data_IF_170801033579
#
_entry.id   IF_170801033579
#
_cell.length_a   1.000
_cell.length_b   1.000
_cell.length_c   1.000
_cell.angle_alpha   90.00
_cell.angle_beta   90.00
_cell.angle_gamma   90.00
#
_symmetry.space_group_name_H-M   'P 1'
#
loop_
_entity.id
_entity.type
_entity.pdbx_description
1 polymer ?
#
# COMPACT_ATOMS: atom_id res chain seq x y z
N UNK A 1 29.83 -2.80 -11.66
CA UNK A 1 29.32 -1.98 -11.16
C UNK A 1 27.99 -2.01 -11.44
N UNK A 2 26.90 -2.24 -10.56
CA UNK A 2 25.64 -2.02 -10.42
C UNK A 2 24.91 -1.08 -11.34
N UNK A 3 24.33 -0.56 -12.36
CA UNK A 3 23.92 0.65 -12.51
C UNK A 3 23.41 0.97 -11.34
N UNK A 4 23.91 2.82 -11.64
CA UNK A 4 23.42 3.54 -10.68
C UNK A 4 21.26 4.08 -10.95
N UNK A 5 20.60 3.01 -10.05
CA UNK A 5 19.64 3.03 -10.23
C UNK A 5 18.41 4.61 -10.44
N UNK A 6 17.71 4.81 -11.68
CA UNK A 6 17.00 6.07 -12.00
C UNK A 6 16.49 6.20 -10.77
N UNK A 7 16.25 7.61 -10.44
CA UNK A 7 15.03 7.56 -9.47
C UNK A 7 14.06 6.86 -9.38
N UNK A 8 13.16 6.27 -8.77
CA UNK A 8 12.01 5.54 -8.98
C UNK A 8 10.80 6.44 -9.77
N UNK A 9 10.06 6.39 -10.19
CA UNK A 9 8.53 6.90 -10.79
C UNK A 9 8.29 6.96 -9.56
N UNK A 10 7.69 8.76 -9.71
CA UNK A 10 6.59 9.06 -8.18
C UNK A 10 5.38 8.52 -8.29
N UNK A 11 4.57 8.29 -7.05
CA UNK A 11 3.03 7.78 -7.25
C UNK A 11 2.32 9.03 -7.76
N UNK A 12 1.71 9.16 -8.90
CA UNK A 12 0.69 10.50 -8.39
C UNK A 12 -0.23 10.71 -7.80
N UNK A 13 -0.34 12.38 -7.44
CA UNK A 13 -0.87 13.03 -6.18
C UNK A 13 -2.46 13.26 -7.28
N UNK A 14 -3.05 12.55 -6.82
CA UNK A 14 -4.57 13.07 -7.13
C UNK A 14 -5.70 14.25 -6.76
N UNK A 15 -6.02 15.13 -7.13
CA UNK A 15 -6.97 16.09 -6.30
C UNK A 15 -8.25 15.37 -6.17
N UNK A 16 -8.84 15.77 -5.35
CA UNK A 16 -9.69 15.37 -4.63
C UNK A 16 -11.35 15.28 -5.40
N UNK A 17 -10.95 15.84 -6.32
CA UNK A 17 -12.35 15.43 -7.75
C UNK A 17 -11.99 14.82 -8.42
N UNK A 18 -10.54 14.24 -8.65
CA UNK A 18 -10.32 12.80 -9.57
C UNK A 18 -10.79 11.44 -8.78
N UNK A 19 -11.22 11.38 -7.59
CA UNK A 19 -11.26 10.24 -7.05
C UNK A 19 -12.38 9.94 -6.92
N UNK A 20 -13.29 8.98 -6.92
CA UNK A 20 -15.05 8.80 -7.13
C UNK A 20 -15.04 8.24 -5.52
N UNK A 21 -16.32 8.95 -5.37
CA UNK A 21 -16.84 8.51 -3.77
C UNK A 21 -17.65 7.42 -4.23
N UNK A 22 -17.14 6.60 -3.51
CA UNK A 22 -18.08 5.06 -3.29
C UNK A 22 -18.50 5.10 -1.86
N UNK A 23 -20.45 4.76 -2.13
CA UNK A 23 -21.15 5.04 -0.71
C UNK A 23 -21.81 3.58 -0.42
N UNK A 24 -21.22 3.16 -1.05
CA UNK A 24 -22.61 1.81 -0.84
C UNK A 24 -21.87 0.26 -1.38
N UNK A 25 -22.17 -1.09 -0.78
CA UNK A 25 -21.25 -2.30 -1.01
C UNK A 25 -21.42 -2.24 -2.78
N UNK A 26 -22.70 -2.11 -3.67
CA UNK A 26 -23.07 -2.24 -4.70
C UNK A 26 -21.97 -1.14 -5.99
N UNK A 27 -21.97 -0.16 -4.92
CA UNK A 27 -20.92 1.05 -5.92
C UNK A 27 -19.44 0.17 -5.67
N UNK A 28 -19.15 -0.15 -4.88
CA UNK A 28 -17.83 -0.87 -4.50
C UNK A 28 -17.67 -2.29 -5.67
N UNK A 29 -18.38 -3.00 -5.71
CA UNK A 29 -19.12 -4.09 -6.90
C UNK A 29 -18.49 -3.58 -8.05
N UNK A 30 -19.50 -2.53 -8.28
CA UNK A 30 -19.79 -2.02 -9.91
C UNK A 30 -18.22 -1.10 -10.15
N UNK A 31 -17.80 -0.98 -9.02
CA UNK A 31 -16.28 -0.10 -9.75
C UNK A 31 -15.34 -1.44 -9.67
N UNK A 32 -15.08 -2.64 -9.37
CA UNK A 32 -14.08 -3.31 -9.34
C UNK A 32 -14.52 -3.98 -10.65
N UNK A 33 -16.08 -4.52 -11.10
CA UNK A 33 -16.26 -4.92 -12.60
C UNK A 33 -15.38 -3.93 -12.95
N UNK A 34 -15.61 -2.97 -13.30
CA UNK A 34 -15.13 -1.60 -14.34
C UNK A 34 -13.76 -1.45 -14.56
N UNK A 35 -13.00 -1.65 -13.39
CA UNK A 35 -11.52 -1.78 -12.93
C UNK A 35 -10.91 -2.89 -13.78
N UNK A 36 -11.73 -4.57 -13.68
CA UNK A 36 -11.50 -5.67 -14.10
C UNK A 36 -11.47 -5.67 -15.43
N UNK A 37 -12.08 -4.87 -16.19
CA UNK A 37 -12.65 -5.53 -17.66
C UNK A 37 -11.00 -4.49 -18.42
N UNK A 38 -11.03 -3.57 -17.58
CA UNK A 38 -10.16 -2.44 -18.04
C UNK A 38 -8.81 -3.02 -17.33
N UNK A 39 -8.68 -3.75 -16.25
CA UNK A 39 -7.05 -4.65 -16.27
C UNK A 39 -6.78 -5.76 -17.04
N UNK A 40 -7.77 -6.42 -17.19
CA UNK A 40 -7.73 -8.03 -18.19
C UNK A 40 -6.90 -7.23 -19.33
N UNK A 41 -7.35 -6.28 -20.03
CA UNK A 41 -6.72 -5.59 -21.37
C UNK A 41 -4.99 -5.18 -20.77
N UNK A 42 -4.35 -6.67 -21.23
CA UNK A 42 -2.85 -6.17 -21.20
C UNK A 42 -2.14 -7.08 -20.03
N UNK A 43 -3.09 -7.51 -19.12
CA UNK A 43 -2.97 -8.39 -17.86
C UNK A 43 -1.07 -9.68 -18.37
N UNK A 44 -1.66 -10.55 -19.23
CA UNK A 44 -0.71 -11.05 -19.81
C UNK A 44 0.94 -10.54 -20.57
N UNK A 45 0.27 -9.40 -21.21
CA UNK A 45 1.48 -8.56 -21.72
C UNK A 45 1.97 -7.97 -20.22
N UNK A 46 1.93 -7.41 -19.34
CA UNK A 46 2.54 -7.16 -17.97
C UNK A 46 3.52 -8.21 -17.07
N UNK A 47 2.83 -9.51 -17.04
CA UNK A 47 3.36 -10.52 -16.69
C UNK A 47 4.43 -11.14 -17.15
N UNK A 48 4.34 -10.92 -18.50
CA UNK A 48 5.62 -11.73 -19.42
C UNK A 48 6.71 -10.82 -19.28
N UNK A 49 6.23 -9.49 -19.42
CA UNK A 49 7.63 -8.45 -20.09
C UNK A 49 7.81 -7.74 -19.19
N UNK A 50 7.12 -8.07 -17.80
CA UNK A 50 7.50 -7.32 -16.14
C UNK A 50 7.07 -5.66 -16.34
N UNK A 51 5.77 -5.52 -17.24
CA UNK A 51 5.75 -3.98 -17.52
C UNK A 51 4.60 -3.58 -16.10
N UNK A 52 5.95 -2.62 -15.24
CA UNK A 52 5.21 -2.37 -14.37
C UNK A 52 3.90 -1.35 -14.25
N UNK A 53 2.75 -1.31 -13.52
CA UNK A 53 1.23 -1.29 -13.73
C UNK A 53 1.12 0.53 -13.25
N UNK A 54 1.80 0.97 -13.34
CA UNK A 54 1.78 2.58 -13.08
C UNK A 54 0.53 2.79 -13.08
N UNK A 55 -0.18 2.97 -14.30
CA UNK A 55 -1.22 3.95 -15.13
C UNK A 55 -2.56 2.88 -14.72
N UNK A 56 -2.51 1.77 -14.27
CA UNK A 56 -3.38 0.37 -13.66
C UNK A 56 -3.59 1.30 -12.34
N UNK A 57 -2.78 1.39 -11.99
CA UNK A 57 -2.15 1.55 -10.23
C UNK A 57 -2.87 3.32 -10.06
N UNK A 58 -2.68 4.45 -11.03
CA UNK A 58 -3.10 5.08 -10.86
C UNK A 58 -5.10 4.93 -10.95
N UNK A 59 -5.66 4.49 -12.23
CA UNK A 59 -7.03 4.60 -12.20
C UNK A 59 -7.68 3.81 -11.19
N UNK A 60 -6.73 2.59 -9.80
CA UNK A 60 -7.04 2.11 -8.52
C UNK A 60 -7.48 3.35 -7.59
N UNK A 61 -6.61 4.10 -7.84
CA UNK A 61 -6.78 5.17 -7.17
C UNK A 61 -7.75 6.53 -7.33
N UNK A 62 -7.64 6.07 -8.62
CA UNK A 62 -9.13 7.36 -8.88
C UNK A 62 -10.11 6.60 -8.87
N UNK A 63 -10.18 5.04 -8.58
CA UNK A 63 -12.09 4.81 -8.59
C UNK A 63 -12.21 4.74 -7.37
N UNK A 64 -11.77 5.14 -6.18
CA UNK A 64 -11.90 5.26 -4.77
C UNK A 64 -12.20 3.68 -4.26
N UNK A 65 -11.93 2.65 -4.54
CA UNK A 65 -11.80 1.10 -4.13
C UNK A 65 -10.90 1.07 -3.06
N UNK A 66 -9.45 2.01 -2.92
CA UNK A 66 -8.93 1.96 -2.08
C UNK A 66 -9.05 2.56 -0.48
N UNK A 67 -10.41 3.27 -0.24
CA UNK A 67 -11.07 3.97 0.55
C UNK A 67 -12.30 2.87 1.51
N UNK A 68 -12.49 1.82 0.59
CA UNK A 68 -14.02 1.54 0.67
C UNK A 68 -14.32 0.34 1.95
N UNK A 69 -13.12 0.63 2.74
CA UNK A 69 -12.94 0.09 4.21
C UNK A 69 -13.06 1.30 5.66
N UNK A 70 -12.56 2.36 4.99
CA UNK A 70 -12.57 3.51 5.86
C UNK A 70 -13.80 3.72 6.77
N UNK A 71 -14.05 3.80 8.12
CA UNK A 71 -15.29 4.08 8.70
C UNK A 71 -15.97 5.22 8.34
N UNK A 72 -17.33 5.03 8.53
CA UNK A 72 -18.48 6.38 8.71
C UNK A 72 -18.05 7.62 9.05
N UNK A 73 -17.72 7.60 10.41
CA UNK A 73 -17.21 8.48 11.23
C UNK A 73 -15.87 9.34 10.44
N UNK A 74 -15.40 8.52 9.63
CA UNK A 74 -14.09 9.75 8.72
C UNK A 74 -14.29 9.82 6.88
N UNK A 75 -15.86 9.22 6.34
CA UNK A 75 -16.11 9.78 6.00
C UNK A 75 -16.06 8.60 4.49
N UNK A 76 -15.77 7.76 5.26
CA UNK A 76 -15.17 6.52 3.91
C UNK A 76 -17.20 5.88 4.28
N UNK A 77 -17.09 4.88 3.06
CA UNK A 77 -18.62 3.96 3.02
C UNK A 77 -18.48 2.62 3.68
N UNK A 78 -17.52 2.32 4.99
CA UNK A 78 -17.50 1.01 5.53
C UNK A 78 -18.40 0.22 5.13
N UNK A 79 -17.85 -0.39 3.72
CA UNK A 79 -18.43 -1.92 3.11
C UNK A 79 -17.88 -2.78 4.07
N UNK A 80 -18.89 -4.29 3.89
CA UNK A 80 -18.51 -5.20 4.60
C UNK A 80 -17.50 -5.83 4.49
N UNK A 81 -17.10 -6.49 5.06
CA UNK A 81 -15.76 -7.25 4.23
C UNK A 81 -16.24 -8.58 3.38
N UNK A 82 -17.37 -9.28 3.61
CA UNK A 82 -17.49 -10.11 2.57
C UNK A 82 -17.72 -8.96 0.66
N UNK A 83 -18.18 -8.09 1.36
CA UNK A 83 -18.15 -6.89 -0.11
C UNK A 83 -16.06 -6.88 -0.42
N UNK A 84 -15.31 -7.12 0.49
CA UNK A 84 -13.61 -6.69 0.40
C UNK A 84 -13.37 -7.98 -0.46
N UNK A 85 -13.58 -8.94 0.46
CA UNK A 85 -13.49 -9.81 -0.67
C UNK A 85 -13.90 -10.10 -1.85
N UNK A 86 -15.29 -10.13 -2.26
CA UNK A 86 -15.57 -10.06 -3.79
C UNK A 86 -14.91 -9.13 -4.45
N UNK A 87 -14.92 -7.87 -3.96
CA UNK A 87 -14.02 -6.52 -4.89
C UNK A 87 -12.53 -7.24 -5.29
N UNK A 88 -11.85 -8.16 -4.54
CA UNK A 88 -10.96 -8.85 -4.59
C UNK A 88 -10.71 -10.16 -5.15
N UNK A 89 -12.08 -11.20 -5.53
CA UNK A 89 -12.29 -11.77 -6.74
C UNK A 89 -12.21 -11.82 -7.85
N UNK A 90 -12.98 -10.43 -7.82
CA UNK A 90 -13.35 -9.61 -9.43
C UNK A 90 -12.05 -8.91 -9.71
N UNK A 91 -11.03 -8.82 -9.26
CA UNK A 91 -10.01 -7.76 -9.41
C UNK A 91 -8.34 -9.38 -9.73
N UNK A 92 -8.48 -9.78 -8.75
CA UNK A 92 -7.60 -10.87 -9.27
C UNK A 92 -7.91 -12.04 -10.32
N UNK A 93 -9.09 -12.33 -10.26
CA UNK A 93 -9.68 -12.93 -11.78
C UNK A 93 -9.17 -12.10 -13.04
N UNK A 94 -9.23 -10.73 -12.66
CA UNK A 94 -8.84 -9.86 -14.17
C UNK A 94 -6.99 -10.13 -14.21
N UNK A 95 -6.47 -9.82 -13.47
CA UNK A 95 -4.82 -9.80 -13.17
C UNK A 95 -4.51 -9.88 -11.32
N UNK A 96 -4.14 -10.72 -11.26
CA UNK A 96 -3.55 -11.38 -10.01
C UNK A 96 -2.72 -10.11 -9.07
N UNK A 97 -1.92 -9.71 -10.10
CA UNK A 97 -0.74 -8.71 -9.63
C UNK A 97 -1.38 -7.60 -9.12
N UNK A 98 -2.72 -6.99 -9.97
CA UNK A 98 -3.13 -5.92 -9.62
C UNK A 98 -4.11 -6.09 -8.37
N UNK A 99 -4.57 -7.36 -8.10
CA UNK A 99 -5.26 -7.43 -7.26
C UNK A 99 -4.36 -7.36 -5.96
N UNK A 100 -2.90 -8.03 -6.39
CA UNK A 100 -2.06 -8.37 -5.21
C UNK A 100 -1.24 -7.19 -4.40
N UNK A 101 -1.22 -6.16 -4.89
CA UNK A 101 -0.50 -4.75 -5.08
C UNK A 101 -1.39 -3.82 -4.06
N UNK A 102 -2.72 -3.64 -3.85
CA UNK A 102 -3.25 -3.10 -2.88
C UNK A 102 -3.61 -3.86 -1.58
N UNK A 103 -3.68 -5.26 -2.25
CA UNK A 103 -4.53 -5.84 -0.49
C UNK A 103 -4.01 -5.58 0.61
N UNK A 104 -2.07 -5.08 0.92
CA UNK A 104 -1.63 -5.19 2.07
C UNK A 104 -2.25 -3.47 2.97
N UNK A 105 -2.84 -2.67 1.80
CA UNK A 105 -3.63 -1.81 2.36
C UNK A 105 -4.83 -1.75 3.44
N UNK A 106 -5.58 -2.69 3.24
CA UNK A 106 -6.43 -2.94 3.47
C UNK A 106 -6.32 -3.70 5.81
N UNK A 107 -4.82 -4.40 5.27
CA UNK A 107 -4.87 -5.10 6.57
C UNK A 107 -4.07 -3.60 7.36
N UNK A 108 -3.11 -2.75 6.63
CA UNK A 108 -2.73 -1.56 7.21
C UNK A 108 -3.71 -0.85 7.52
N UNK A 109 -5.11 -0.62 7.32
CA UNK A 109 -6.61 0.37 7.75
C UNK A 109 -6.68 -0.43 9.01
N UNK A 110 -6.83 -1.69 8.57
CA UNK A 110 -7.28 -2.36 10.10
C UNK A 110 -6.73 -2.10 11.24
N UNK A 111 -5.01 -2.35 11.12
CA UNK A 111 -4.31 -1.53 12.27
C UNK A 111 -4.45 -0.50 12.85
N UNK A 112 -4.78 0.52 11.97
CA UNK A 112 -4.81 2.19 12.22
C UNK A 112 -6.55 1.74 12.97
N UNK A 113 -7.31 1.36 12.34
CA UNK A 113 -9.22 1.20 13.31
C UNK A 113 -8.38 0.71 14.57
N UNK A 114 -7.73 -0.15 15.19
CA UNK A 114 -7.65 -1.09 16.71
C UNK A 114 -6.84 0.04 17.13
N UNK A 115 -5.59 0.23 16.83
CA UNK A 115 -4.68 0.82 17.67
C UNK A 115 -4.07 2.96 17.31
N UNK A 116 -4.87 3.18 16.40
CA UNK A 116 -4.64 4.47 16.12
C UNK A 116 -5.53 5.75 16.70
N UNK A 117 -4.65 6.59 17.69
CA UNK A 117 -5.60 7.69 17.93
C UNK A 117 -6.64 8.34 16.94
N UNK A 118 -7.17 9.32 17.44
CA UNK A 118 -8.92 9.91 16.70
C UNK A 118 -7.81 10.75 15.67
N UNK A 119 -6.77 11.54 15.88
CA UNK A 119 -5.91 12.75 15.30
C UNK A 119 -5.57 11.81 13.64
N UNK A 120 -4.89 10.78 14.08
CA UNK A 120 -4.10 9.77 13.38
C UNK A 120 -5.18 9.24 12.24
N UNK A 121 -6.16 8.75 12.53
CA UNK A 121 -7.38 8.27 11.94
C UNK A 121 -8.24 9.45 11.53
N UNK A 122 -7.92 10.42 11.66
CA UNK A 122 -8.74 11.65 10.62
C UNK A 122 -7.72 11.78 9.68
N UNK A 123 -6.25 11.58 9.62
CA UNK A 123 -5.29 12.17 8.73
C UNK A 123 -5.25 11.47 7.53
N UNK A 124 -4.86 9.65 8.29
CA UNK A 124 -4.78 8.72 7.70
C UNK A 124 -5.82 8.23 6.52
N UNK A 125 -7.14 8.32 7.41
CA UNK A 125 -8.14 7.83 6.15
C UNK A 125 -8.18 8.68 5.33
N UNK A 126 -8.26 10.40 5.85
CA UNK A 126 -8.05 11.82 4.87
C UNK A 126 -7.31 11.23 3.47
N UNK A 127 -6.15 10.91 3.80
CA UNK A 127 -4.92 11.02 3.12
C UNK A 127 -5.73 9.27 1.94
N UNK A 128 -5.78 8.26 2.50
CA UNK A 128 -6.71 6.86 1.47
C UNK A 128 -8.17 7.36 0.72
N UNK A 129 -8.62 8.13 1.25
CA UNK A 129 -10.28 8.67 0.33
C UNK A 129 -9.99 9.87 -0.60
N UNK A 130 -8.49 10.54 -0.56
CA UNK A 130 -7.98 11.36 -1.47
C UNK A 130 -7.11 10.10 -2.38
N UNK A 131 -7.18 8.77 -2.16
CA UNK A 131 -6.67 7.76 -3.93
C UNK A 131 -5.49 7.90 -2.80
N UNK A 132 -4.84 8.23 -2.03
CA UNK A 132 -3.20 7.68 -1.27
C UNK A 132 -3.21 6.05 -1.49
N UNK A 133 -1.97 5.97 -1.92
CA UNK A 133 -1.82 4.20 -1.77
C UNK A 133 -0.98 3.86 -0.93
N UNK A 134 -1.12 2.77 -0.41
CA UNK A 134 -0.08 2.28 1.19
C UNK A 134 0.80 0.66 0.48
N UNK A 135 1.92 0.70 0.62
CA UNK A 135 3.00 -0.34 0.00
C UNK A 135 2.58 -1.01 1.36
N UNK A 136 3.48 -2.00 1.08
CA UNK A 136 3.99 -2.82 2.48
C UNK A 136 5.74 -2.57 2.75
N UNK A 137 6.17 -3.09 3.96
CA UNK A 137 7.37 -3.48 4.27
C UNK A 137 7.42 -4.28 5.47
N UNK A 138 7.17 -5.69 4.93
CA UNK A 138 6.86 -6.56 6.22
C UNK A 138 8.11 -7.50 6.76
N UNK A 139 8.89 -7.93 5.65
CA UNK A 139 9.62 -9.28 6.61
C UNK A 139 11.03 -8.65 6.52
N UNK A 140 11.96 -8.73 7.60
CA UNK A 140 13.31 -8.62 7.69
C UNK A 140 13.77 -10.22 7.16
N UNK A 141 15.41 -9.70 6.96
CA UNK A 141 16.11 -10.89 6.53
C UNK A 141 16.94 -10.80 8.10
N UNK A 142 17.18 -12.42 8.38
CA UNK A 142 18.12 -12.76 9.38
C UNK A 142 19.68 -12.68 8.89
N UNK A 143 20.68 -13.13 9.91
CA UNK A 143 22.43 -12.86 8.85
C UNK A 143 22.68 -14.06 8.24
N UNK A 144 21.62 -15.29 8.90
CA UNK A 144 21.44 -16.40 8.23
C UNK A 144 20.93 -16.24 6.57
N UNK A 145 20.29 -14.91 6.38
CA UNK A 145 19.50 -15.25 5.33
C UNK A 145 17.75 -15.44 5.38
N UNK A 146 17.47 -15.78 6.15
CA UNK A 146 15.79 -16.40 6.59
C UNK A 146 15.06 -15.35 6.63
N UNK A 147 13.97 -15.78 6.07
CA UNK A 147 13.16 -14.55 6.25
C UNK A 147 12.60 -14.36 7.73
N UNK A 148 12.11 -13.30 8.22
CA UNK A 148 11.66 -13.34 9.76
C UNK A 148 10.85 -11.81 9.34
N UNK A 149 9.38 -11.98 10.15
CA UNK A 149 8.82 -10.68 10.28
C UNK A 149 8.24 -10.10 11.85
N UNK A 150 8.80 -10.71 12.84
CA UNK A 150 9.20 -10.41 14.05
C UNK A 150 10.43 -9.93 15.03
N UNK A 151 11.68 -9.80 14.50
CA UNK A 151 12.75 -10.04 15.19
C UNK A 151 13.57 -8.82 15.58
N UNK A 152 12.50 -7.44 15.16
CA UNK A 152 12.48 -6.02 15.47
C UNK A 152 14.11 -5.81 15.29
N UNK A 153 14.90 -6.23 13.87
CA UNK A 153 16.06 -5.46 13.72
C UNK A 153 15.94 -4.29 13.19
N UNK A 154 14.84 -3.56 12.29
CA UNK A 154 14.15 -1.97 11.88
C UNK A 154 13.66 -1.49 13.14
N UNK A 155 14.65 -0.44 13.64
CA UNK A 155 14.67 0.66 14.83
C UNK A 155 13.79 1.51 14.55
N UNK A 156 13.37 2.10 15.32
CA UNK A 156 12.83 3.94 15.34
C UNK A 156 13.21 4.35 16.90
N UNK A 157 14.01 5.76 16.71
CA UNK A 157 14.47 6.68 17.57
C UNK A 157 14.53 7.70 17.38
N UNK A 158 13.84 8.32 18.39
CA UNK A 158 13.75 9.68 18.92
C UNK A 158 15.27 10.41 18.75
N UNK A 159 15.34 11.54 18.02
CA UNK A 159 16.69 12.12 17.30
C UNK A 159 16.11 13.88 17.75
N UNK A 160 16.95 14.81 17.81
CA UNK A 160 17.03 16.15 18.41
C UNK A 160 16.22 16.67 16.84
N UNK A 161 16.14 16.00 15.66
CA UNK A 161 15.34 16.22 14.60
C UNK A 161 14.35 15.46 13.77
N UNK A 162 13.92 14.87 14.84
CA UNK A 162 12.56 13.99 14.79
C UNK A 162 12.66 12.67 15.57
N UNK A 163 11.89 11.95 14.23
CA UNK A 163 11.79 10.07 14.69
C UNK A 163 12.94 10.29 13.60
N UNK A 164 13.30 9.07 13.74
CA UNK A 164 14.34 7.85 12.73
C UNK A 164 14.20 6.64 12.55
N UNK A 165 13.79 6.14 11.40
CA UNK A 165 13.66 4.52 11.51
C UNK A 165 15.13 3.94 10.61
N UNK A 166 15.14 3.36 10.49
CA UNK A 166 16.36 2.58 10.31
C UNK A 166 16.57 1.01 10.11
N UNK A 167 16.67 0.42 9.09
CA UNK A 167 16.54 -0.78 8.58
C UNK A 167 16.26 -1.14 7.15
N UNK A 168 16.33 -2.55 6.85
CA UNK A 168 16.40 -3.13 5.54
C UNK A 168 15.23 -4.23 5.76
N UNK A 169 14.00 -3.74 5.04
CA UNK A 169 12.59 -4.65 4.36
C UNK A 169 12.64 -5.21 3.18
N UNK A 170 12.06 -6.64 3.03
CA UNK A 170 11.66 -7.37 2.24
C UNK A 170 10.83 -8.04 1.33
N UNK A 171 10.61 -8.09 -0.04
CA UNK A 171 9.24 -8.36 -0.54
C UNK A 171 8.03 -7.26 -0.46
N UNK A 172 8.66 -6.16 -0.42
CA UNK A 172 7.58 -5.14 -0.14
C UNK A 172 6.77 -4.63 -1.10
N UNK A 173 5.38 -5.55 -1.22
CA UNK A 173 4.57 -5.94 -2.25
C UNK A 173 4.03 -4.20 -2.50
N UNK A 174 3.87 -3.48 -3.39
CA UNK A 174 3.52 -2.43 -3.82
C UNK A 174 4.22 -1.16 -3.17
N UNK A 175 5.39 -1.36 -2.62
CA UNK A 175 6.17 -0.04 -1.82
C UNK A 175 6.75 0.56 -3.07
N UNK A 176 7.08 0.42 -4.51
CA UNK A 176 7.27 1.17 -5.86
C UNK A 176 6.22 2.35 -5.78
N UNK A 177 4.82 1.90 -5.66
CA UNK A 177 3.88 2.41 -6.36
C UNK A 177 3.05 3.28 -5.11
N UNK A 178 3.76 3.30 -3.76
CA UNK A 178 3.18 3.62 -2.38
C UNK A 178 3.23 5.14 -2.52
N UNK A 179 2.50 6.03 -2.34
CA UNK A 179 2.55 7.34 -1.62
C UNK A 179 2.74 7.23 0.10
N UNK A 180 2.44 6.20 0.81
CA UNK A 180 3.33 5.66 1.83
C UNK A 180 3.79 4.34 2.28
N UNK A 181 4.85 4.20 2.70
CA UNK A 181 5.32 2.52 3.16
C UNK A 181 5.16 2.47 4.54
N UNK A 182 3.81 1.40 4.78
CA UNK A 182 4.01 1.12 6.52
C UNK A 182 5.05 0.53 6.85
N UNK A 183 5.78 1.04 7.43
CA UNK A 183 6.85 -0.33 8.32
C UNK A 183 7.16 -0.57 9.99
N UNK A 184 6.95 -1.57 9.74
CA UNK A 184 6.96 -2.40 11.40
C UNK A 184 8.36 -1.82 11.96
N UNK A 185 8.40 -1.20 13.03
CA UNK A 185 10.06 -0.79 13.41
C UNK A 185 9.90 -1.40 15.03
N UNK A 186 10.42 -1.32 15.52
CA UNK A 186 11.43 -1.54 17.47
C UNK A 186 11.56 -0.70 17.93
N UNK A 187 10.96 0.26 19.07
CA UNK A 187 11.48 1.43 19.59
C UNK A 187 12.63 0.77 20.59
N UNK A 188 12.96 1.85 21.54
CA UNK A 188 14.45 1.22 22.27
C UNK A 188 13.59 0.53 23.70
N UNK A 189 12.22 0.69 24.29
CA UNK A 189 11.87 -0.31 24.78
C UNK A 189 11.15 -1.65 24.59
N UNK A 190 11.78 -1.64 23.40
CA UNK A 190 11.06 -3.10 22.86
C UNK A 190 9.67 -3.22 22.22
N UNK A 191 8.86 -2.41 22.51
CA UNK A 191 7.74 -2.15 21.88
C UNK A 191 7.57 -2.09 20.20
N UNK A 192 6.62 -2.80 19.32
CA UNK A 192 6.17 -2.94 18.37
C UNK A 192 5.41 -1.33 17.63
N UNK A 193 6.24 -0.66 16.80
CA UNK A 193 5.10 0.45 16.13
C UNK A 193 5.04 0.31 14.91
N UNK A 194 4.21 1.13 14.51
CA UNK A 194 4.00 0.74 12.80
C UNK A 194 4.11 1.97 12.19
N UNK A 195 5.02 2.53 11.36
CA UNK A 195 5.55 3.96 11.02
C UNK A 195 5.42 4.18 9.62
N UNK A 196 3.96 5.11 9.38
CA UNK A 196 3.88 5.13 7.84
C UNK A 196 4.66 6.38 7.45
N UNK A 197 5.60 5.91 6.49
CA UNK A 197 6.72 6.32 6.07
C UNK A 197 6.34 7.19 4.67
N UNK A 198 6.48 8.56 4.71
CA UNK A 198 6.14 8.97 3.25
C UNK A 198 7.10 8.69 2.46
N UNK A 199 6.83 8.54 0.83
CA UNK A 199 7.56 7.54 -0.27
C UNK A 199 8.88 8.07 -0.33
N UNK A 200 8.50 10.02 -0.22
CA UNK A 200 9.78 10.84 -0.68
C UNK A 200 10.72 11.30 0.44
N UNK A 201 10.50 10.88 1.65
CA UNK A 201 11.14 10.95 3.22
C UNK A 201 12.62 10.90 3.08
N UNK A 202 13.38 11.61 3.45
CA UNK A 202 15.08 11.76 3.43
C UNK A 202 15.49 10.10 3.45
N UNK A 203 16.23 9.71 2.99
CA UNK A 203 16.71 8.15 3.50
C UNK A 203 15.88 6.99 3.23
N UNK A 204 14.83 6.87 2.06
CA UNK A 204 13.84 6.21 2.23
C UNK A 204 14.63 5.41 0.74
N UNK A 205 14.75 4.51 0.69
CA UNK A 205 15.05 4.00 -0.83
C UNK A 205 14.18 2.84 -1.28
N UNK A 206 13.46 2.40 -1.92
CA UNK A 206 12.60 1.64 -2.34
C UNK A 206 13.29 0.73 -3.84
N UNK A 207 14.13 -0.33 -3.98
CA UNK A 207 14.66 -0.87 -4.63
C UNK A 207 13.73 -2.30 -5.44
N UNK A 208 13.86 -1.87 -6.53
CA UNK A 208 13.38 -2.57 -7.97
C UNK A 208 14.39 -3.29 -8.10
N UNK A 209 14.33 -4.58 -7.43
CA UNK A 209 15.18 -5.79 -7.35
C UNK A 209 13.84 -7.37 -7.78
N UNK A 210 13.05 -7.02 -7.65
CA UNK A 210 11.77 -8.60 -7.55
C UNK A 210 12.11 -9.41 -9.04
N UNK A 211 12.66 -10.18 -8.80
CA UNK A 211 12.87 -11.11 -9.97
C UNK A 211 12.33 -12.27 -10.10
N UNK A 212 11.12 -12.49 -10.11
CA UNK A 212 10.51 -13.87 -9.74
C UNK A 212 9.21 -13.76 -10.62
N UNK A 213 8.44 -15.13 -10.76
CA UNK A 213 7.36 -14.72 -11.58
C UNK A 213 6.35 -14.40 -11.00
N UNK A 214 5.54 -13.75 -11.40
CA UNK A 214 4.37 -12.48 -10.87
C UNK A 214 4.65 -11.63 -10.54
#
# INVERSE_FOLDING_TARGET
MKPTAEPAKAPRILSPSEVTRIGTDAQAIEAAHRLAADFAQGASRRDRERVLPWDELDRWSASGLGGITVPRAYGGPQVSHATLAEVFVILNTADSSLGQIPQNQFGVLGVLAEIGTPAQKQRLYGEILAGRRLGNAGPERKADGAATVLQGITRIRATPEGLRVTGRRFYSTGALFAHRVPVRAQDDEGRFVQVWVPRDAPGLTVVDDWDAFG
#
